data_IF_695462492829
#
_entry.id   IF_695462492829
#
_cell.length_a   1.000
_cell.length_b   1.000
_cell.length_c   1.000
_cell.angle_alpha   90.00
_cell.angle_beta   90.00
_cell.angle_gamma   90.00
#
_symmetry.space_group_name_H-M   'P 1'
#
loop_
_entity.id
_entity.type
_entity.pdbx_description
1 polymer ?
#
# COMPACT_ATOMS: atom_id res chain seq x y z
N UNK A 1 -25.32 -10.45 -4.01
CA UNK A 1 -24.14 -9.41 -4.13
C UNK A 1 -22.71 -9.97 -3.76
N UNK A 2 -21.69 -10.30 -4.56
CA UNK A 2 -20.44 -10.69 -4.13
C UNK A 2 -19.88 -9.99 -2.77
N UNK A 3 -19.66 -10.37 -1.91
CA UNK A 3 -19.04 -9.87 -0.93
C UNK A 3 -17.37 -9.63 -1.15
N UNK A 4 -16.94 -8.35 -1.41
CA UNK A 4 -15.18 -8.48 -0.87
C UNK A 4 -14.02 -8.94 -0.16
N UNK A 5 -13.42 -9.42 -0.05
CA UNK A 5 -12.77 -10.09 1.17
C UNK A 5 -12.15 -8.93 1.32
N UNK A 6 -11.35 -7.83 0.60
CA UNK A 6 -10.36 -7.27 0.68
C UNK A 6 -10.92 -6.10 -0.16
N UNK A 7 -10.87 -4.84 0.82
CA UNK A 7 -11.32 -3.30 -0.34
C UNK A 7 -9.64 -2.89 -0.02
N UNK A 8 -8.93 -2.47 -0.73
CA UNK A 8 -7.85 -1.21 -1.14
C UNK A 8 -8.56 -0.06 -1.39
N UNK A 9 -8.61 1.00 -0.80
CA UNK A 9 -8.92 2.73 -1.24
C UNK A 9 -7.37 3.60 -0.77
N UNK A 10 -7.74 4.28 -1.95
CA UNK A 10 -6.64 5.17 -2.46
C UNK A 10 -6.12 5.42 -3.80
N UNK A 11 -5.27 5.82 -3.92
CA UNK A 11 -4.75 6.47 -5.51
C UNK A 11 -4.25 4.99 -6.49
N UNK A 12 -4.41 5.34 -7.55
CA UNK A 12 -4.28 4.66 -8.92
C UNK A 12 -3.65 5.90 -9.78
N UNK A 13 -2.30 5.72 -10.09
CA UNK A 13 -2.22 7.21 -10.80
C UNK A 13 -0.76 6.28 -12.03
N UNK A 14 -0.45 7.05 -13.08
CA UNK A 14 0.64 6.95 -13.64
C UNK A 14 1.91 7.03 -13.29
N UNK A 15 2.64 6.07 -13.46
CA UNK A 15 4.26 6.92 -13.21
C UNK A 15 5.14 7.03 -14.88
N UNK A 16 5.49 7.47 -15.12
CA UNK A 16 6.39 7.83 -16.57
C UNK A 16 7.91 7.55 -15.88
N UNK A 17 8.54 6.24 -16.01
CA UNK A 17 9.95 6.41 -15.65
C UNK A 17 11.06 6.85 -16.98
N UNK A 18 11.63 7.59 -17.07
CA UNK A 18 13.02 8.25 -17.96
C UNK A 18 13.45 7.35 -18.07
N UNK A 19 13.75 6.68 -19.21
CA UNK A 19 14.63 5.45 -19.74
C UNK A 19 15.92 6.53 -20.44
N UNK A 20 16.28 7.19 -20.35
CA UNK A 20 17.42 7.82 -20.92
C UNK A 20 18.29 8.04 -19.81
N UNK A 21 19.51 7.55 -20.33
CA UNK A 21 20.61 7.65 -18.76
C UNK A 21 21.51 8.53 -18.35
N UNK A 22 21.24 8.78 -16.93
CA UNK A 22 22.03 10.06 -16.15
C UNK A 22 21.36 11.28 -16.71
N UNK A 23 20.39 11.60 -16.80
CA UNK A 23 19.47 13.00 -17.40
C UNK A 23 18.38 12.94 -16.06
N UNK A 24 18.13 14.60 -15.82
CA UNK A 24 16.97 15.00 -15.37
C UNK A 24 15.33 14.78 -16.49
N UNK A 25 14.77 15.22 -15.51
CA UNK A 25 13.53 15.25 -16.34
C UNK A 25 12.99 16.65 -17.32
N UNK A 26 13.99 17.71 -17.19
CA UNK A 26 14.52 18.82 -18.07
C UNK A 26 14.72 18.29 -19.31
N UNK A 27 16.05 17.30 -19.31
CA UNK A 27 16.66 16.77 -20.10
C UNK A 27 16.02 15.27 -21.00
N UNK A 28 15.31 14.58 -19.86
CA UNK A 28 14.35 13.35 -20.15
C UNK A 28 13.90 12.77 -21.71
N UNK A 29 13.55 12.88 -22.55
CA UNK A 29 12.86 12.37 -23.80
C UNK A 29 11.92 11.40 -23.75
N UNK A 30 12.77 10.24 -23.20
CA UNK A 30 12.14 8.99 -23.52
C UNK A 30 11.46 8.37 -21.95
N UNK A 31 10.01 7.88 -22.32
CA UNK A 31 9.38 7.60 -20.71
C UNK A 31 9.04 6.46 -20.99
N UNK A 32 8.87 5.25 -19.56
CA UNK A 32 8.07 4.18 -19.67
C UNK A 32 6.94 4.58 -19.19
N UNK A 33 6.16 4.43 -19.32
CA UNK A 33 4.04 4.16 -18.91
C UNK A 33 4.15 3.11 -18.09
N UNK A 34 3.91 3.11 -16.66
CA UNK A 34 3.29 1.81 -15.59
C UNK A 34 2.05 2.21 -14.79
N UNK A 35 1.63 1.41 -14.79
CA UNK A 35 0.29 1.30 -13.73
C UNK A 35 1.30 1.46 -12.47
N UNK A 36 0.77 2.66 -11.33
CA UNK A 36 1.07 3.03 -10.18
C UNK A 36 -0.09 3.12 -9.06
N UNK A 37 0.32 3.18 -8.07
CA UNK A 37 -0.02 3.98 -6.63
C UNK A 37 -0.75 2.46 -5.87
N UNK A 38 0.26 2.70 -4.57
CA UNK A 38 0.35 1.87 -3.77
C UNK A 38 -0.79 0.89 -3.24
N UNK A 39 -2.05 1.60 -2.91
CA UNK A 39 -3.29 0.45 -2.29
C UNK A 39 -3.93 -0.26 -4.11
N UNK A 40 -3.34 0.00 -5.18
CA UNK A 40 -3.65 -0.75 -6.24
C UNK A 40 -2.76 -1.75 -6.45
N UNK A 41 -1.45 -1.34 -6.09
CA UNK A 41 -0.33 -2.97 -6.18
C UNK A 41 -0.82 -3.45 -5.07
N UNK A 42 -1.38 -3.41 -4.17
CA UNK A 42 -1.99 -4.45 -2.74
C UNK A 42 -3.17 -4.97 -3.60
N UNK A 43 -3.87 -4.57 -4.08
CA UNK A 43 -5.37 -4.83 -4.50
C UNK A 43 -4.76 -5.86 -5.42
N UNK A 44 -4.08 -5.39 -6.57
CA UNK A 44 -3.46 -6.18 -7.09
C UNK A 44 -2.74 -8.17 -7.24
N UNK A 45 -1.79 -7.73 -5.72
CA UNK A 45 -0.69 -8.33 -5.27
C UNK A 45 -1.92 -9.51 -4.97
N UNK A 46 -2.86 -9.31 -3.99
CA UNK A 46 -4.09 -10.15 -3.47
C UNK A 46 -5.39 -11.02 -4.37
N UNK A 47 -5.11 -10.24 -5.34
CA UNK A 47 -5.76 -10.91 -7.02
C UNK A 47 -4.86 -11.77 -7.60
N UNK A 48 -3.73 -11.62 -7.64
CA UNK A 48 -2.25 -12.91 -8.24
C UNK A 48 -2.42 -13.74 -7.26
N UNK A 49 -2.66 -13.94 -6.27
CA UNK A 49 -2.18 -15.11 -5.26
C UNK A 49 -4.08 -15.42 -4.99
N UNK A 50 -4.78 -14.68 -6.09
CA UNK A 50 -6.26 -15.58 -6.14
C UNK A 50 -7.35 -15.50 -5.16
N UNK A 51 -6.80 -14.50 -4.20
CA UNK A 51 -7.75 -14.22 -3.23
C UNK A 51 -9.06 -12.96 -4.14
N UNK A 52 -9.65 -12.58 -3.65
CA UNK A 52 -11.00 -11.54 -3.27
C UNK A 52 -11.01 -10.55 -3.54
N UNK A 53 -10.12 -9.41 -4.10
CA UNK A 53 -10.08 -7.70 -3.96
C UNK A 53 -10.65 -6.74 -4.84
N UNK A 54 -11.32 -5.67 -4.13
CA UNK A 54 -11.80 -4.96 -4.86
C UNK A 54 -10.77 -3.22 -4.74
N UNK A 55 -10.97 -2.88 -5.36
CA UNK A 55 -10.12 -1.23 -5.96
C UNK A 55 -11.29 -0.16 -5.30
N UNK A 56 -11.18 0.65 -4.74
CA UNK A 56 -11.99 2.33 -4.69
C UNK A 56 -11.04 3.52 -4.52
N UNK A 57 -11.24 3.97 -5.47
CA UNK A 57 -10.37 5.21 -5.82
C UNK A 57 -11.18 6.02 -6.95
N UNK A 58 -10.47 6.80 -7.57
CA UNK A 58 -11.10 8.39 -8.41
C UNK A 58 -9.71 8.14 -9.65
N UNK A 59 -10.02 8.64 -10.54
CA UNK A 59 -9.16 8.17 -11.83
C UNK A 59 -9.59 9.26 -12.99
N UNK A 60 -9.03 10.27 -14.11
CA UNK A 60 -9.68 10.79 -14.87
C UNK A 60 -10.52 10.04 -15.76
N UNK A 61 -11.65 10.23 -16.14
CA UNK A 61 -12.49 9.86 -17.85
C UNK A 61 -11.21 9.98 -19.01
N UNK A 62 -10.15 9.94 -19.03
CA UNK A 62 -9.20 9.79 -19.95
C UNK A 62 -8.51 8.52 -20.43
N UNK A 63 -7.43 8.44 -21.48
CA UNK A 63 -6.66 7.42 -21.79
C UNK A 63 -5.81 7.09 -20.58
N UNK A 64 -5.75 8.25 -19.21
CA UNK A 64 -4.93 7.25 -18.50
C UNK A 64 -5.37 6.71 -17.46
N UNK A 65 -6.79 6.77 -17.46
CA UNK A 65 -7.64 6.01 -16.68
C UNK A 65 -8.19 4.74 -17.28
N UNK A 66 -8.69 4.96 -17.89
CA UNK A 66 -9.03 3.53 -18.79
C UNK A 66 -8.05 2.81 -18.88
N UNK A 67 -6.35 2.85 -19.34
CA UNK A 67 -5.63 2.00 -18.95
C UNK A 67 -5.17 1.60 -17.27
N UNK A 68 -5.34 3.00 -16.20
CA UNK A 68 -5.22 2.21 -15.48
C UNK A 68 -6.01 0.96 -15.10
N UNK A 69 -7.48 1.01 -15.38
CA UNK A 69 -8.77 0.10 -15.24
C UNK A 69 -8.49 -0.91 -15.84
N UNK A 70 -8.15 -0.99 -17.23
CA UNK A 70 -7.84 -2.18 -17.86
C UNK A 70 -6.74 -2.80 -17.00
N UNK A 71 -5.72 -2.50 -16.59
CA UNK A 71 -4.43 -2.92 -15.45
C UNK A 71 -4.98 -3.62 -14.74
N UNK A 72 -5.86 -3.48 -13.60
CA UNK A 72 -6.33 -3.55 -12.71
C UNK A 72 -7.33 -5.21 -13.23
N UNK A 73 -8.07 -4.63 -13.80
CA UNK A 73 -9.38 -5.83 -14.34
C UNK A 73 -8.31 -6.66 -15.46
N UNK A 74 -7.18 -6.62 -16.03
CA UNK A 74 -6.55 -7.95 -16.02
C UNK A 74 -5.89 -8.83 -15.51
N UNK A 75 -5.84 -8.15 -13.76
CA UNK A 75 -5.12 -9.22 -12.59
C UNK A 75 -6.42 -9.63 -12.15
N UNK A 76 -7.62 -9.48 -12.14
CA UNK A 76 -9.08 -9.84 -12.03
C UNK A 76 -9.08 -9.14 -10.54
N UNK A 77 -9.19 -7.87 -10.24
CA UNK A 77 -9.17 -6.84 -9.55
C UNK A 77 -10.34 -6.20 -9.41
N UNK A 78 -11.36 -6.17 -8.87
CA UNK A 78 -12.64 -5.53 -9.27
C UNK A 78 -12.62 -4.30 -8.98
N UNK A 79 -12.91 -3.93 -9.94
CA UNK A 79 -12.71 -1.64 -10.12
C UNK A 79 -14.06 -1.33 -10.21
N UNK A 80 -15.13 -1.86 -9.82
CA UNK A 80 -16.44 -1.78 -9.76
C UNK A 80 -16.85 -0.37 -8.64
N UNK A 81 -15.68 0.11 -8.32
CA UNK A 81 -15.74 1.07 -7.11
C UNK A 81 -15.10 2.37 -7.64
N UNK A 82 -14.07 1.83 -8.79
CA UNK A 82 -13.33 2.93 -9.22
C UNK A 82 -14.01 3.82 -10.32
N UNK A 83 -13.96 5.36 -9.09
CA UNK A 83 -14.74 6.40 -10.09
C UNK A 83 -13.92 7.03 -11.03
N UNK A 84 -14.13 7.13 -12.59
CA UNK A 84 -14.02 7.99 -13.58
C UNK A 84 -14.47 8.68 -13.48
N UNK A 85 -13.74 9.93 -13.22
CA UNK A 85 -14.11 11.63 -13.45
C UNK A 85 -13.90 12.54 -14.42
N UNK A 86 -15.23 13.45 -14.70
CA UNK A 86 -15.51 13.93 -16.22
C UNK A 86 -14.46 15.17 -16.19
N UNK A 87 -13.89 15.72 -15.23
CA UNK A 87 -13.63 17.03 -15.44
C UNK A 87 -11.89 16.98 -14.76
N UNK A 88 -11.99 16.27 -13.60
CA UNK A 88 -10.03 16.33 -13.62
C UNK A 88 -9.31 15.22 -13.88
N UNK A 89 -7.88 15.03 -15.08
CA UNK A 89 -7.38 14.75 -15.19
C UNK A 89 -6.79 13.38 -14.15
N UNK A 90 -6.28 12.28 -14.79
CA UNK A 90 -5.79 10.99 -13.71
C UNK A 90 -4.04 11.76 -13.12
N UNK A 91 -4.39 11.02 -12.46
CA UNK A 91 -2.73 11.64 -11.94
C UNK A 91 -1.68 11.15 -12.49
N UNK A 92 -0.76 11.78 -12.81
CA UNK A 92 0.97 11.67 -13.41
C UNK A 92 1.72 12.02 -11.92
N UNK A 93 3.06 10.94 -12.00
CA UNK A 93 4.28 11.25 -11.89
C UNK A 93 5.24 11.00 -12.60
N UNK A 94 6.07 11.78 -12.65
CA UNK A 94 7.53 11.50 -13.68
C UNK A 94 8.57 11.39 -12.68
N UNK A 95 9.46 10.69 -12.96
CA UNK A 95 10.54 10.18 -12.20
C UNK A 95 11.53 10.06 -12.99
N UNK A 96 12.79 10.32 -12.89
CA UNK A 96 14.21 10.03 -13.45
C UNK A 96 14.76 9.84 -12.52
N UNK A 97 16.44 8.97 -12.87
CA UNK A 97 16.97 8.58 -11.96
C UNK A 97 18.48 8.64 -12.36
N UNK A 98 19.49 9.16 -11.54
CA UNK A 98 20.83 9.56 -12.57
C UNK A 98 21.90 8.18 -11.96
N UNK A 99 22.39 8.07 -12.12
CA UNK A 99 23.68 6.94 -11.86
C UNK A 99 24.14 7.42 -10.38
N UNK A 100 24.36 8.74 -10.24
CA UNK A 100 24.77 8.64 -8.74
C UNK A 100 23.46 8.64 -7.76
N UNK A 101 22.45 8.35 -8.16
CA UNK A 101 21.39 7.72 -7.05
C UNK A 101 20.66 9.16 -7.04
N UNK A 102 20.60 10.34 -7.73
CA UNK A 102 20.14 11.10 -7.59
C UNK A 102 19.06 10.87 -8.31
N UNK A 103 17.42 11.70 -7.59
CA UNK A 103 16.19 11.62 -8.25
C UNK A 103 15.31 12.91 -8.37
N UNK A 104 14.84 12.82 -9.63
CA UNK A 104 14.07 13.97 -10.18
C UNK A 104 12.59 13.47 -10.48
N UNK A 105 12.02 14.44 -9.38
CA UNK A 105 10.39 13.52 -9.27
C UNK A 105 9.40 15.25 -9.75
N UNK A 106 8.35 14.60 -10.41
CA UNK A 106 7.46 15.91 -10.81
C UNK A 106 6.05 15.14 -10.60
N UNK A 107 5.31 15.52 -9.83
CA UNK A 107 4.06 14.91 -9.70
C UNK A 107 2.70 15.85 -9.61
N UNK A 108 1.87 15.31 -10.64
CA UNK A 108 0.85 16.46 -11.64
C UNK A 108 -0.86 15.31 -10.94
N UNK A 109 -0.95 16.13 -9.66
CA UNK A 109 -2.30 15.31 -8.54
C UNK A 109 -3.08 15.48 -9.86
N UNK A 110 -4.03 14.92 -10.12
CA UNK A 110 -5.56 14.85 -10.81
C UNK A 110 -6.65 14.28 -10.39
N UNK A 111 -7.71 13.56 -10.40
CA UNK A 111 -8.85 13.58 -10.42
C UNK A 111 -8.82 12.37 -7.92
N UNK A 112 -7.87 11.60 -8.08
CA UNK A 112 -7.19 11.11 -6.58
C UNK A 112 -7.55 12.54 -5.57
N UNK A 113 -7.16 13.31 -5.82
CA UNK A 113 -7.49 14.60 -4.92
C UNK A 113 -8.55 15.11 -4.69
N UNK A 114 -9.74 14.45 -5.69
CA UNK A 114 -10.85 15.16 -5.46
C UNK A 114 -11.84 13.79 -5.62
N UNK A 115 -11.29 12.69 -4.41
CA UNK A 115 -12.24 11.62 -4.16
C UNK A 115 -12.52 11.78 -2.51
N UNK A 116 -13.92 12.06 -2.41
CA UNK A 116 -14.69 12.22 -1.46
C UNK A 116 -15.65 10.92 -0.69
N UNK A 117 -16.10 11.18 0.16
CA UNK A 117 -17.59 9.87 0.79
C UNK A 117 -18.57 9.76 -0.22
N UNK A 118 -18.76 10.75 -1.13
CA UNK A 118 -19.96 10.64 -2.20
C UNK A 118 -19.76 9.57 -2.82
N UNK A 119 -18.05 9.29 -3.38
CA UNK A 119 -17.74 8.30 -4.79
C UNK A 119 -17.68 6.95 -4.22
N UNK A 120 -18.18 6.75 -2.88
CA UNK A 120 -18.22 5.64 -2.08
C UNK A 120 -19.85 4.77 -2.04
N UNK A 121 -19.27 3.68 -2.80
CA UNK A 121 -20.35 2.65 -2.59
C UNK A 121 -20.58 1.90 -1.25
N UNK A 122 -20.86 2.83 -0.32
CA UNK A 122 -21.09 2.06 1.23
C UNK A 122 -21.25 0.55 1.45
N UNK A 123 -22.81 0.01 0.89
CA UNK A 123 -23.29 -1.48 1.14
C UNK A 123 -22.06 -2.18 1.04
N UNK A 124 -21.04 -2.07 -0.60
CA UNK A 124 -20.26 -3.04 -0.71
C UNK A 124 -19.07 -2.94 0.03
N UNK A 125 -18.78 -1.39 0.49
CA UNK A 125 -17.68 -1.11 1.30
C UNK A 125 -18.13 -2.15 3.07
N UNK A 126 -19.52 -1.66 3.09
CA UNK A 126 -19.41 -2.47 4.45
C UNK A 126 -19.94 -3.84 4.32
N UNK A 127 -19.87 -4.82 3.27
CA UNK A 127 -19.77 -6.26 3.14
C UNK A 127 -18.15 -6.57 3.24
N UNK A 128 -17.18 -5.58 2.98
CA UNK A 128 -16.04 -6.07 3.37
C UNK A 128 -15.35 -6.98 4.48
N UNK A 129 -14.55 -7.36 4.43
CA UNK A 129 -13.84 -8.44 5.93
C UNK A 129 -12.69 -7.05 6.05
N UNK A 130 -11.71 -6.79 5.34
CA UNK A 130 -11.34 -6.00 5.33
C UNK A 130 -10.86 -4.45 4.53
N UNK A 131 -10.79 -3.71 5.38
CA UNK A 131 -10.38 -2.45 4.29
C UNK A 131 -8.88 -2.45 4.78
N UNK A 132 -8.16 -1.76 3.57
CA UNK A 132 -6.69 -1.60 3.14
C UNK A 132 -6.43 -0.14 2.94
N UNK A 133 -6.02 1.03 4.06
CA UNK A 133 -5.46 2.18 4.01
C UNK A 133 -4.14 2.34 3.28
N UNK A 134 -3.36 2.00 2.41
CA UNK A 134 -2.21 2.19 2.23
C UNK A 134 -1.99 3.60 0.65
N UNK A 135 -2.38 4.50 1.28
CA UNK A 135 -2.43 5.40 -0.13
C UNK A 135 -1.20 6.45 0.26
N UNK A 136 -0.07 6.57 -0.29
CA UNK A 136 0.62 7.56 -0.48
C UNK A 136 0.54 9.18 -0.79
N UNK A 137 -1.04 9.62 -1.21
CA UNK A 137 -1.40 10.66 -1.73
C UNK A 137 -2.53 10.97 -0.91
N UNK A 138 -3.69 9.90 -0.58
CA UNK A 138 -4.82 10.25 0.47
C UNK A 138 -4.35 11.09 1.70
N UNK A 139 -3.48 11.26 2.52
CA UNK A 139 -3.26 11.88 3.49
C UNK A 139 -2.54 13.12 3.23
N UNK A 140 -2.43 13.87 2.30
CA UNK A 140 -1.73 14.92 1.58
C UNK A 140 -2.76 16.14 1.99
N UNK A 141 -3.92 15.81 1.44
CA UNK A 141 -5.02 17.44 1.48
C UNK A 141 -6.34 17.10 1.50
N UNK A 142 -6.99 17.61 1.61
CA UNK A 142 -8.93 17.56 2.01
C UNK A 142 -9.12 18.00 0.00
N UNK A 143 -10.03 17.28 -0.20
CA UNK A 143 -11.13 16.76 -0.05
C UNK A 143 -10.61 14.89 0.66
N UNK A 144 -9.52 14.31 0.04
CA UNK A 144 -9.18 13.31 0.13
C UNK A 144 -9.05 12.60 1.52
N UNK A 145 -8.41 13.51 2.41
CA UNK A 145 -7.60 13.28 3.47
C UNK A 145 -9.05 13.00 4.77
N UNK A 146 -10.13 13.72 4.52
CA UNK A 146 -10.77 13.99 5.19
C UNK A 146 -12.00 12.88 5.00
N UNK A 147 -11.97 12.14 3.95
CA UNK A 147 -12.88 11.03 3.29
C UNK A 147 -12.29 9.82 4.05
N UNK A 148 -11.19 9.90 3.88
CA UNK A 148 -10.02 8.85 4.02
C UNK A 148 -10.03 8.57 5.46
N UNK A 149 -9.53 9.59 6.58
CA UNK A 149 -9.99 9.23 7.64
C UNK A 149 -11.30 9.05 8.62
N UNK A 150 -12.21 9.66 7.83
CA UNK A 150 -13.50 9.44 8.31
C UNK A 150 -14.26 7.75 7.69
N UNK A 151 -13.88 7.31 6.59
CA UNK A 151 -14.05 5.98 6.24
C UNK A 151 -13.35 5.08 7.37
N UNK A 152 -12.12 5.23 7.76
CA UNK A 152 -11.27 4.45 8.57
C UNK A 152 -12.52 4.63 10.09
N UNK A 153 -12.93 5.60 10.62
CA UNK A 153 -13.54 6.02 11.29
C UNK A 153 -15.30 4.88 11.37
N UNK A 154 -15.89 4.85 10.42
CA UNK A 154 -16.39 4.28 9.79
C UNK A 154 -16.41 2.86 9.70
N UNK A 155 -15.36 2.21 9.72
CA UNK A 155 -14.67 1.05 9.17
C UNK A 155 -14.79 0.53 10.51
N UNK A 156 -14.26 1.13 11.40
CA UNK A 156 -14.09 0.92 12.95
C UNK A 156 -15.09 0.78 13.90
N UNK A 157 -16.09 1.45 13.89
CA UNK A 157 -17.25 1.56 13.90
C UNK A 157 -18.89 -0.03 13.69
N UNK A 158 -17.88 0.01 12.77
CA UNK A 158 -19.02 -1.13 12.23
C UNK A 158 -17.62 -2.45 12.46
N UNK A 159 -17.04 -2.50 13.02
CA UNK A 159 -16.24 -3.45 13.53
C UNK A 159 -15.19 -4.52 12.25
N UNK A 160 -15.07 -3.81 11.42
CA UNK A 160 -14.23 -4.04 10.28
C UNK A 160 -12.77 -3.95 10.65
N UNK A 161 -11.93 -5.09 10.00
CA UNK A 161 -10.21 -5.30 9.79
C UNK A 161 -9.63 -4.14 9.14
N UNK A 162 -9.06 -3.17 9.85
CA UNK A 162 -8.35 -2.05 9.27
C UNK A 162 -6.86 -2.17 9.29
N UNK A 163 -6.29 -2.49 7.70
CA UNK A 163 -5.11 -2.67 7.62
C UNK A 163 -4.83 -0.89 7.07
N UNK A 164 -3.77 -0.69 8.02
CA UNK A 164 -2.93 0.71 7.30
C UNK A 164 -1.09 0.63 6.95
N UNK A 165 -0.70 1.25 5.61
CA UNK A 165 0.36 1.34 5.49
C UNK A 165 0.63 3.40 4.94
N UNK A 166 1.23 4.14 6.30
CA UNK A 166 1.65 5.54 5.84
C UNK A 166 2.19 5.83 4.67
N UNK A 167 2.90 4.77 4.01
CA UNK A 167 3.10 4.81 2.30
C UNK A 167 4.03 6.02 2.11
N UNK A 168 5.06 7.13 3.20
CA UNK A 168 5.26 8.38 3.22
C UNK A 168 6.22 8.28 1.90
N UNK A 169 6.55 9.58 1.45
CA UNK A 169 7.01 10.11 0.22
C UNK A 169 7.67 10.89 0.52
N UNK A 170 9.08 11.12 0.54
CA UNK A 170 9.80 12.72 0.94
C UNK A 170 9.17 13.74 0.49
N UNK A 171 9.37 13.36 -1.28
CA UNK A 171 8.90 14.61 -2.56
C UNK A 171 7.75 14.92 -1.84
N UNK A 172 6.72 14.37 -1.77
CA UNK A 172 5.18 14.41 -1.29
C UNK A 172 5.39 15.20 0.02
N UNK A 173 6.17 14.99 0.46
CA UNK A 173 5.88 15.65 2.07
C UNK A 173 6.73 16.78 2.51
N UNK A 174 7.63 16.85 1.77
CA UNK A 174 8.84 17.93 1.83
C UNK A 174 8.50 19.37 2.53
N UNK A 175 8.96 19.17 3.75
CA UNK A 175 9.07 20.51 4.87
C UNK A 175 7.47 20.59 5.05
N UNK A 176 6.66 18.91 5.66
CA UNK A 176 5.37 19.27 5.95
C UNK A 176 5.68 17.67 6.88
N UNK A 177 6.46 17.54 7.24
CA UNK A 177 6.89 16.02 8.07
C UNK A 177 6.02 16.41 9.35
N UNK A 178 5.86 16.95 10.13
CA UNK A 178 4.95 17.06 11.56
C UNK A 178 3.36 17.47 10.89
N UNK A 179 3.05 17.33 10.32
CA UNK A 179 2.10 17.43 9.61
C UNK A 179 1.43 15.92 9.10
N UNK A 180 2.00 15.26 8.61
CA UNK A 180 2.23 13.70 8.08
C UNK A 180 2.08 13.25 9.53
N UNK A 181 3.15 12.90 10.30
CA UNK A 181 3.15 12.48 11.15
C UNK A 181 1.72 12.68 12.39
N UNK A 182 1.43 13.68 12.01
CA UNK A 182 0.14 13.92 12.96
C UNK A 182 -1.40 13.77 12.24
N UNK A 183 -0.85 12.93 10.93
CA UNK A 183 -2.43 12.72 10.33
C UNK A 183 -2.09 10.92 10.36
N UNK A 184 -1.14 10.67 10.43
CA UNK A 184 -0.36 9.25 10.51
C UNK A 184 -0.78 8.69 11.74
N UNK A 185 -0.64 9.16 12.33
CA UNK A 185 -1.24 8.81 13.88
C UNK A 185 -2.62 9.00 14.37
N UNK A 186 -3.23 9.66 13.59
CA UNK A 186 -4.67 9.42 13.34
C UNK A 186 -5.49 8.14 13.15
N UNK A 187 -4.63 7.67 11.61
CA UNK A 187 -4.64 6.55 10.97
C UNK A 187 -4.02 5.55 12.21
N UNK A 188 -3.27 5.38 12.49
CA UNK A 188 -3.25 4.30 13.25
C UNK A 188 -3.43 3.81 14.66
N UNK A 189 -3.97 4.84 15.13
CA UNK A 189 -5.16 4.52 16.40
C UNK A 189 -6.32 4.19 16.26
N UNK A 190 -6.91 3.40 14.82
CA UNK A 190 -7.92 3.03 14.73
C UNK A 190 -7.48 1.46 13.84
N UNK A 191 -6.15 1.07 13.89
CA UNK A 191 -6.09 0.36 12.70
C UNK A 191 -5.86 -1.16 13.17
N UNK A 192 -6.07 -2.09 13.03
CA UNK A 192 -5.84 -3.63 13.13
C UNK A 192 -4.51 -4.36 13.39
N UNK A 193 -3.88 -3.54 11.72
CA UNK A 193 -2.74 -3.59 11.38
C UNK A 193 -1.91 -2.96 10.83
N UNK A 194 -0.69 -2.40 11.52
CA UNK A 194 -0.35 -1.19 10.43
C UNK A 194 1.17 -2.03 10.10
N UNK A 195 1.64 -1.70 8.88
CA UNK A 195 2.95 -2.00 8.17
C UNK A 195 3.59 -1.10 8.29
N UNK A 196 4.42 -0.51 8.62
CA UNK A 196 5.83 0.43 8.42
C UNK A 196 7.09 0.30 7.58
N UNK A 197 7.65 0.76 6.89
CA UNK A 197 9.15 0.91 6.73
C UNK A 197 9.91 1.01 8.52
N UNK A 198 11.16 0.98 8.36
CA UNK A 198 12.28 1.27 9.40
C UNK A 198 12.16 2.65 9.81
N UNK A 199 12.35 3.35 8.38
CA UNK A 199 12.03 4.86 7.81
C UNK A 199 11.43 5.72 8.34
N UNK A 200 9.90 5.15 7.77
CA UNK A 200 8.68 5.42 8.53
C UNK A 200 8.35 5.57 10.17
N UNK A 201 9.11 4.09 10.72
CA UNK A 201 8.78 4.24 12.02
C UNK A 201 9.49 5.18 12.68
N UNK A 202 10.85 5.62 12.24
CA UNK A 202 11.32 6.45 12.84
C UNK A 202 10.65 7.74 12.89
N UNK A 203 10.70 8.12 11.94
CA UNK A 203 9.72 9.55 11.40
C UNK A 203 8.35 9.35 12.22
N UNK A 204 7.62 8.21 12.40
CA UNK A 204 6.52 8.68 13.38
C UNK A 204 6.25 8.52 14.72
N UNK A 205 7.52 7.59 15.07
CA UNK A 205 7.66 7.40 16.41
C UNK A 205 8.29 9.06 16.97
N UNK A 206 9.74 8.88 16.21
CA UNK A 206 10.48 9.70 16.32
C UNK A 206 11.91 9.19 17.11
N UNK A 207 12.14 7.95 17.15
CA UNK A 207 12.86 7.44 17.51
C UNK A 207 13.56 6.07 16.64
N UNK A 208 15.02 6.30 16.49
CA UNK A 208 15.88 5.29 16.06
C UNK A 208 15.64 3.89 16.60
N UNK A 209 15.32 3.55 17.83
CA UNK A 209 15.25 2.46 17.84
C UNK A 209 13.95 1.63 17.95
N UNK A 210 14.05 0.68 16.82
CA UNK A 210 12.70 -0.24 16.59
C UNK A 210 12.03 -0.93 17.43
N UNK A 211 12.46 -1.49 18.76
CA UNK A 211 11.32 -1.96 20.02
C UNK A 211 10.80 -0.55 20.33
N UNK A 212 11.18 0.15 20.86
CA UNK A 212 10.56 1.54 21.00
C UNK A 212 10.03 2.23 20.34
N UNK A 213 10.41 2.29 19.16
CA UNK A 213 9.61 2.91 18.09
C UNK A 213 7.86 1.85 17.49
N UNK A 214 8.58 0.36 17.94
CA UNK A 214 7.11 -0.52 18.12
C UNK A 214 6.30 -0.01 18.81
N UNK A 215 6.69 0.39 20.01
CA UNK A 215 5.64 0.00 21.36
C UNK A 215 5.29 1.50 21.46
N UNK A 216 5.78 2.28 20.74
CA UNK A 216 5.18 3.94 20.57
C UNK A 216 3.77 3.34 19.86
N UNK A 217 3.88 2.89 18.43
CA UNK A 217 2.71 2.57 17.58
C UNK A 217 1.66 1.69 18.39
N UNK A 218 2.06 0.94 19.37
CA UNK A 218 0.87 0.55 20.30
C UNK A 218 0.49 1.06 20.96
N UNK A 219 1.22 2.20 22.21
CA UNK A 219 1.01 3.14 22.40
C UNK A 219 -0.30 3.88 21.40
N UNK A 220 -0.43 4.30 20.52
CA UNK A 220 -1.41 5.47 20.05
C UNK A 220 -2.06 3.99 19.43
N UNK A 221 -2.39 3.09 19.00
CA UNK A 221 -3.45 2.49 19.54
C UNK A 221 -3.32 0.91 18.39
N UNK A 222 -2.23 0.60 17.51
CA UNK A 222 -2.05 -0.49 16.73
C UNK A 222 -2.16 -1.57 17.06
N UNK A 223 -3.16 -2.69 16.80
CA UNK A 223 -3.03 -3.97 17.19
C UNK A 223 -1.86 -5.10 16.52
N UNK A 224 -1.77 -4.92 15.97
CA UNK A 224 -0.15 -5.66 15.13
C UNK A 224 0.55 -4.49 14.41
N UNK A 225 1.57 -4.96 14.48
CA UNK A 225 2.69 -3.99 13.80
C UNK A 225 3.93 -4.78 12.95
N UNK A 226 3.92 -4.36 12.08
CA UNK A 226 4.95 -5.45 10.97
C UNK A 226 5.82 -3.74 10.50
N UNK A 227 7.21 -3.97 10.72
CA UNK A 227 8.19 -3.29 10.60
C UNK A 227 8.99 -3.76 9.28
N UNK A 228 8.75 -3.50 8.05
CA UNK A 228 9.47 -4.03 6.84
C UNK A 228 10.92 -3.46 7.39
N UNK A 229 12.04 -4.57 6.99
CA UNK A 229 13.48 -4.16 7.45
C UNK A 229 14.34 -4.73 6.11
N UNK A 230 13.53 -4.91 5.01
CA UNK A 230 14.21 -4.89 3.43
C UNK A 230 15.05 -6.44 3.70
N UNK A 231 16.06 -6.85 3.34
CA UNK A 231 16.66 -8.65 3.23
C UNK A 231 16.82 -8.67 4.45
N UNK A 232 16.95 -8.32 5.46
CA UNK A 232 16.60 -8.83 7.42
C UNK A 232 15.13 -9.22 7.47
N UNK A 233 14.17 -8.91 6.97
CA UNK A 233 13.17 -9.48 7.33
C UNK A 233 12.10 -8.15 8.01
N UNK A 234 11.08 -9.03 8.53
CA UNK A 234 10.21 -7.73 9.29
C UNK A 234 10.17 -8.18 10.89
N UNK A 235 10.22 -7.10 11.45
CA UNK A 235 9.84 -7.26 12.93
C UNK A 235 8.05 -7.18 13.20
N UNK A 236 7.78 -7.83 13.79
CA UNK A 236 6.26 -8.45 13.67
C UNK A 236 6.31 -8.14 15.54
N UNK A 237 5.15 -7.48 15.99
CA UNK A 237 4.78 -7.56 17.45
C UNK A 237 3.42 -7.39 17.24
N UNK A 238 2.67 -7.95 18.29
CA UNK A 238 1.05 -7.95 18.69
C UNK A 238 1.10 -7.37 20.32
N UNK A 239 2.16 -6.48 20.32
CA UNK A 239 1.94 -5.19 22.17
C UNK A 239 2.48 -6.61 22.85
N UNK A 240 2.77 -8.14 22.87
CA UNK A 240 2.95 -8.65 24.17
C UNK A 240 4.20 -9.58 23.73
N UNK A 241 4.30 -9.97 22.36
CA UNK A 241 5.16 -10.62 21.40
C UNK A 241 5.93 -10.41 20.76
N UNK A 242 7.35 -10.38 20.24
CA UNK A 242 7.96 -9.47 19.05
C UNK A 242 8.91 -10.08 18.60
N UNK A 243 9.19 -10.72 17.09
CA UNK A 243 9.97 -11.20 16.57
C UNK A 243 10.68 -10.64 15.29
N UNK A 244 11.97 -10.84 15.31
CA UNK A 244 12.49 -10.43 13.64
C UNK A 244 12.02 -11.57 12.82
N UNK A 245 11.06 -11.75 11.88
CA UNK A 245 10.72 -12.95 11.04
C UNK A 245 11.77 -12.59 9.89
N UNK A 246 12.52 -13.20 9.69
CA UNK A 246 13.79 -13.47 8.40
C UNK A 246 12.68 -13.55 6.92
N UNK A 247 13.11 -12.88 6.19
CA UNK A 247 13.38 -13.04 4.85
C UNK A 247 14.14 -13.78 3.99
N UNK A 248 13.68 -14.44 2.60
CA UNK A 248 14.35 -15.22 1.82
C UNK A 248 15.32 -14.21 1.11
N UNK A 249 16.62 -15.44 0.96
CA UNK A 249 17.82 -14.30 0.13
C UNK A 249 17.21 -14.46 -1.49
N UNK A 250 17.39 -13.07 -2.11
CA UNK A 250 17.12 -13.21 -3.59
C UNK A 250 18.16 -11.60 -3.84
N UNK A 251 18.77 -12.45 -5.26
CA UNK A 251 19.33 -11.15 -5.92
C UNK A 251 18.34 -10.17 -6.76
N UNK A 252 18.42 -8.92 -5.75
CA UNK A 252 17.21 -7.75 -6.16
C UNK A 252 17.90 -7.20 -7.42
N UNK A 253 16.62 -6.70 -8.04
CA UNK A 253 16.79 -6.25 -9.39
C UNK A 253 16.42 -4.79 -9.28
N UNK A 254 15.00 -4.93 -8.71
CA UNK A 254 14.21 -3.36 -8.98
C UNK A 254 12.87 -3.98 -7.12
N UNK A 255 13.24 -3.07 -6.65
CA UNK A 255 12.49 -3.06 -5.25
C UNK A 255 11.23 -2.50 -5.52
N UNK A 256 10.74 -2.03 -6.00
CA UNK A 256 9.78 -0.90 -6.26
C UNK A 256 8.09 -2.24 -5.86
N UNK A 257 6.99 -1.61 -5.65
CA UNK A 257 6.26 -2.65 -5.14
C UNK A 257 6.05 -3.74 -3.85
N UNK A 258 7.38 -3.53 -3.65
CA UNK A 258 7.86 -4.58 -2.73
C UNK A 258 6.98 -4.86 -1.12
N UNK A 259 7.32 -3.92 -1.09
CA UNK A 259 6.44 -2.95 0.23
C UNK A 259 4.53 -3.49 -0.14
N UNK A 260 4.14 -3.03 -1.15
CA UNK A 260 2.85 -3.10 -1.34
C UNK A 260 2.51 -4.80 -1.44
N UNK A 261 3.53 -5.78 -2.21
CA UNK A 261 3.15 -6.89 -2.15
C UNK A 261 3.45 -7.44 -0.90
N UNK A 262 4.35 -7.45 -0.11
CA UNK A 262 4.18 -7.48 1.67
C UNK A 262 2.67 -7.19 1.91
N UNK A 263 1.82 -6.16 2.12
CA UNK A 263 0.94 -5.68 2.74
C UNK A 263 -0.06 -6.69 2.13
N UNK A 264 -0.24 -6.92 0.18
CA UNK A 264 -0.91 -8.05 -0.34
C UNK A 264 -1.32 -9.36 -0.04
N UNK A 265 0.49 -9.94 0.53
CA UNK A 265 0.25 -11.37 1.07
C UNK A 265 -0.54 -11.44 2.09
N UNK A 266 0.16 -10.43 3.12
CA UNK A 266 -0.16 -10.43 4.52
C UNK A 266 -1.94 -10.44 4.72
N UNK A 267 -2.40 -9.36 3.59
CA UNK A 267 -4.16 -9.08 3.65
C UNK A 267 -4.52 -10.44 3.25
N UNK A 268 -4.08 -11.17 1.98
CA UNK A 268 -4.48 -12.61 1.52
C UNK A 268 -4.15 -13.32 2.97
N UNK A 269 -3.31 -13.47 3.34
CA UNK A 269 -3.50 -14.69 4.96
C UNK A 269 -4.23 -14.10 5.95
N UNK A 270 -4.73 -13.02 5.90
CA UNK A 270 -5.55 -12.60 6.88
C UNK A 270 -6.86 -12.97 6.62
N UNK A 271 -7.12 -12.17 4.94
CA UNK A 271 -8.45 -12.71 4.47
C UNK A 271 -8.87 -14.35 4.89
N UNK A 272 -8.27 -15.31 4.42
CA UNK A 272 -8.44 -16.49 5.06
C UNK A 272 -8.55 -16.96 5.85
N UNK A 273 -8.50 -15.97 7.37
CA UNK A 273 -8.44 -16.53 8.82
C UNK A 273 -9.78 -16.41 9.03
N UNK A 274 -9.91 -17.67 9.96
CA UNK A 274 -11.37 -17.32 10.22
C UNK A 274 -12.22 -16.32 11.46
N UNK A 275 -11.01 -16.01 12.43
CA UNK A 275 -11.48 -15.20 13.14
C UNK A 275 -10.29 -14.17 13.63
N UNK A 276 -10.38 -13.05 12.30
CA UNK A 276 -9.35 -12.29 11.85
C UNK A 276 -9.71 -10.87 13.05
N UNK A 277 -10.72 -10.88 13.81
CA UNK A 277 -10.60 -10.00 14.74
C UNK A 277 -9.90 -9.83 16.14
N UNK A 278 -9.50 -11.50 15.99
CA UNK A 278 -9.11 -11.81 17.26
C UNK A 278 -7.36 -12.63 17.11
N UNK A 279 -6.83 -12.07 15.49
CA UNK A 279 -5.75 -12.98 15.41
C UNK A 279 -4.46 -12.28 15.85
N UNK A 280 -4.65 -10.94 16.69
CA UNK A 280 -3.37 -10.63 17.47
C UNK A 280 -3.03 -11.51 18.57
N UNK A 281 -3.37 -12.32 19.14
CA UNK A 281 -3.92 -13.00 20.14
C UNK A 281 -3.18 -14.50 19.59
N UNK A 282 -3.13 -14.95 18.59
CA UNK A 282 -2.30 -15.99 18.08
C UNK A 282 -0.85 -15.73 17.15
N UNK A 283 0.27 -15.49 18.03
CA UNK A 283 1.55 -14.91 17.65
C UNK A 283 2.03 -15.70 16.76
N UNK A 284 1.64 -17.17 16.90
CA UNK A 284 2.26 -18.27 15.93
C UNK A 284 1.64 -18.20 14.48
N UNK A 285 0.39 -17.75 14.20
CA UNK A 285 -0.13 -17.48 13.35
C UNK A 285 0.19 -16.21 12.55
N UNK A 286 -0.15 -15.44 12.91
CA UNK A 286 1.04 -14.09 12.75
C UNK A 286 2.23 -14.16 12.19
N UNK A 287 3.22 -15.19 12.65
CA UNK A 287 4.78 -15.41 11.85
C UNK A 287 4.50 -16.01 10.92
N UNK A 288 3.52 -17.19 10.19
CA UNK A 288 3.28 -17.96 9.47
C UNK A 288 2.78 -16.63 8.41
N UNK A 289 1.96 -15.51 8.02
CA UNK A 289 1.24 -14.80 7.37
C UNK A 289 2.73 -14.08 7.47
N UNK A 290 3.42 -13.63 8.47
CA UNK A 290 4.42 -12.72 7.91
C UNK A 290 5.65 -13.20 6.95
N UNK A 291 6.05 -14.56 7.44
CA UNK A 291 6.67 -14.96 6.74
C UNK A 291 6.12 -15.57 5.56
N UNK A 292 5.24 -15.31 4.82
CA UNK A 292 4.43 -15.81 3.65
C UNK A 292 4.64 -14.53 2.48
N UNK A 293 4.33 -13.53 3.72
CA UNK A 293 4.36 -12.04 2.99
C UNK A 293 5.71 -11.39 2.59
N UNK A 294 6.61 -12.12 3.66
CA UNK A 294 8.40 -11.62 3.36
C UNK A 294 8.37 -12.54 1.84
N UNK A 295 8.38 -13.13 1.71
CA UNK A 295 8.64 -14.47 0.64
C UNK A 295 7.85 -13.38 -0.86
N UNK A 296 6.83 -13.57 -0.84
CA UNK A 296 6.71 -12.55 -1.53
C UNK A 296 7.15 -11.47 -2.10
N UNK A 297 6.88 -10.66 -1.34
CA UNK A 297 7.71 -9.23 -1.15
C UNK A 297 9.04 -9.35 -1.99
N UNK A 298 9.96 -10.58 -1.11
CA UNK A 298 11.64 -10.86 -1.78
C UNK A 298 11.49 -10.93 -3.50
N UNK A 299 10.43 -11.92 -3.67
CA UNK A 299 10.47 -12.29 -4.95
C UNK A 299 9.56 -11.88 -6.40
N UNK A 300 8.94 -10.22 -5.63
CA UNK A 300 9.17 -9.10 -6.47
C UNK A 300 10.46 -8.52 -6.17
N UNK A 301 11.00 -8.06 -5.91
CA UNK A 301 12.77 -7.66 -6.09
C UNK A 301 13.84 -8.01 -7.24
N UNK A 302 12.85 -9.62 -7.63
CA UNK A 302 13.81 -9.92 -8.61
C UNK A 302 13.14 -10.00 -10.10
N UNK A 303 11.94 -9.03 -10.48
CA UNK A 303 11.61 -8.79 -11.37
C UNK A 303 11.86 -7.22 -11.90
N UNK A 304 11.19 -6.28 -12.63
CA UNK A 304 11.38 -5.01 -12.86
C UNK A 304 9.50 -4.61 -12.69
N UNK A 305 9.54 -3.87 -11.89
CA UNK A 305 8.01 -3.38 -12.08
C UNK A 305 7.15 -3.74 -10.86
N UNK A 306 5.83 -2.98 -10.45
CA UNK A 306 5.36 -3.65 -9.25
C UNK A 306 4.12 -4.47 -9.62
N UNK A 307 3.18 -4.03 -10.29
CA UNK A 307 2.01 -4.73 -10.55
C UNK A 307 2.71 -6.48 -11.52
N UNK A 308 3.20 -6.10 -13.07
CA UNK A 308 3.92 -6.86 -13.16
C UNK A 308 5.26 -8.37 -12.96
N UNK A 309 5.68 -7.53 -11.76
CA UNK A 309 6.29 -8.48 -11.01
C UNK A 309 5.91 -9.32 -9.81
N UNK A 310 4.72 -9.11 -9.73
CA UNK A 310 3.68 -9.78 -8.53
C UNK A 310 3.80 -11.73 -9.07
N UNK A 311 4.44 -12.23 -8.08
CA UNK A 311 4.45 -13.64 -8.34
C UNK A 311 2.94 -14.33 -8.16
N UNK A 312 2.75 -15.30 -8.80
CA UNK A 312 1.47 -16.11 -8.55
C UNK A 312 1.60 -17.21 -7.28
N UNK A 313 0.75 -17.85 -6.81
CA UNK A 313 0.97 -18.76 -6.17
C UNK A 313 1.72 -19.74 -6.38
N UNK A 314 1.52 -20.48 -7.67
CA UNK A 314 2.40 -21.59 -8.31
C UNK A 314 3.69 -21.10 -8.13
N UNK A 315 4.06 -19.78 -8.33
CA UNK A 315 5.43 -19.58 -8.61
C UNK A 315 5.97 -19.33 -6.94
N UNK A 316 5.19 -18.81 -6.00
CA UNK A 316 5.67 -19.11 -4.69
C UNK A 316 6.60 -20.30 -4.27
N UNK A 317 5.01 -21.50 -4.62
CA UNK A 317 5.30 -22.67 -3.81
C UNK A 317 6.91 -23.38 -4.49
N UNK A 318 7.00 -23.14 -5.91
CA UNK A 318 8.29 -23.43 -6.54
C UNK A 318 9.36 -23.07 -5.83
N UNK A 319 9.49 -22.15 -5.51
CA UNK A 319 10.71 -21.47 -4.89
C UNK A 319 10.56 -21.27 -3.56
N UNK A 320 10.54 -22.83 -3.25
CA UNK A 320 10.65 -23.64 -1.50
C UNK A 320 11.81 -24.56 -1.78
#
# INVERSE_FOLDING_TARGET
MRSHSVVCIGELLIDFFCTDVDVDLMEGRQFLKSAGGAPANVSAAIAKLGGDAAFSGKVGKDPFGYFLKRTLDAVHVDTSMLVMDEKAPTTLAFVSLKQNGERDFVFNRGADALFTLEDIDQEKLNEAKILHFGSATALLSDPFCSAYLRLMSIAKDNGQFISFDPNYREDLWRGRVSEFVSVAKKAIAVSDFVKVSDEELEIISGVKDHEKGVAILHEIGANIVAVTLGKSGTLLSNGKDREIIPSIPVTSIDSTGAGDAFVGAALYQLANTDQIQSVDADFVKLREIVSFANKVGALVCTKIGAIDALPSLDEIEVSL
#
